data_IF_718799907144
#
_entry.id   IF_718799907144
#
_cell.length_a   1.000
_cell.length_b   1.000
_cell.length_c   1.000
_cell.angle_alpha   90.00
_cell.angle_beta   90.00
_cell.angle_gamma   90.00
#
_symmetry.space_group_name_H-M   'P 1'
#
loop_
_entity.id
_entity.type
_entity.pdbx_description
1 polymer ?
#
# COMPACT_ATOMS: atom_id res chain seq x y z
N UNK A 1 -16.01 -11.00 4.75
CA UNK A 1 -16.93 -11.24 3.98
C UNK A 1 -15.94 -11.79 2.94
N UNK A 2 -15.89 -13.20 1.97
CA UNK A 2 -15.54 -13.25 0.87
C UNK A 2 -16.32 -13.08 -0.32
N UNK A 3 -15.20 -12.74 -1.08
CA UNK A 3 -15.99 -12.24 -2.63
C UNK A 3 -15.42 -13.09 -3.68
N UNK A 4 -16.11 -13.68 -4.26
CA UNK A 4 -16.15 -14.46 -5.43
C UNK A 4 -15.43 -13.77 -6.54
N UNK A 5 -14.56 -13.91 -7.28
CA UNK A 5 -14.32 -13.16 -8.32
C UNK A 5 -13.90 -13.79 -9.58
N UNK A 6 -14.67 -13.95 -10.99
CA UNK A 6 -14.23 -14.81 -11.98
C UNK A 6 -13.90 -13.59 -13.29
N UNK A 7 -12.91 -14.08 -13.71
CA UNK A 7 -12.67 -13.32 -15.42
C UNK A 7 -12.72 -14.14 -15.99
N UNK A 8 -13.81 -13.58 -17.47
CA UNK A 8 -14.35 -14.33 -18.56
C UNK A 8 -13.14 -13.76 -19.76
N UNK A 9 -13.32 -14.97 -20.19
CA UNK A 9 -12.37 -14.25 -21.67
C UNK A 9 -10.92 -14.41 -21.38
N UNK A 10 -10.27 -15.09 -20.45
CA UNK A 10 -9.13 -14.53 -20.39
C UNK A 10 -8.27 -15.61 -21.84
N UNK A 11 -7.75 -15.13 -21.84
CA UNK A 11 -6.48 -15.81 -23.06
C UNK A 11 -5.92 -17.08 -22.79
N UNK A 12 -5.53 -17.74 -23.89
CA UNK A 12 -5.32 -19.40 -23.67
C UNK A 12 -3.79 -18.84 -23.10
N UNK A 13 -2.92 -18.08 -23.85
CA UNK A 13 -1.28 -18.12 -23.69
C UNK A 13 -1.34 -17.44 -22.33
N UNK A 14 -2.23 -16.60 -21.98
CA UNK A 14 -2.09 -15.96 -20.51
C UNK A 14 -2.21 -16.54 -19.54
N UNK A 15 -3.29 -17.56 -19.42
CA UNK A 15 -3.70 -19.10 -18.70
C UNK A 15 -2.55 -19.86 -18.26
N UNK A 16 -1.78 -19.97 -19.51
CA UNK A 16 -0.57 -20.44 -19.79
C UNK A 16 -0.02 -20.30 -18.86
N UNK A 17 0.85 -18.82 -19.07
CA UNK A 17 1.86 -18.14 -17.94
C UNK A 17 1.44 -18.27 -16.76
N UNK A 18 0.27 -17.93 -16.79
CA UNK A 18 0.11 -17.74 -14.78
C UNK A 18 0.18 -19.34 -14.07
N UNK A 19 -0.59 -20.47 -15.10
CA UNK A 19 -0.04 -21.95 -14.91
C UNK A 19 1.51 -21.95 -14.41
N UNK A 20 2.41 -21.97 -15.34
CA UNK A 20 3.99 -22.08 -15.79
C UNK A 20 3.93 -21.01 -14.27
N UNK A 21 4.19 -20.20 -13.64
CA UNK A 21 4.09 -18.89 -12.51
C UNK A 21 3.89 -19.65 -11.63
N UNK A 22 2.32 -20.62 -11.71
CA UNK A 22 1.93 -20.93 -9.96
C UNK A 22 2.79 -22.14 -10.22
N UNK A 23 2.87 -23.03 -10.87
CA UNK A 23 4.36 -24.12 -10.74
C UNK A 23 5.26 -23.67 -10.14
N UNK A 24 6.12 -23.16 -10.78
CA UNK A 24 7.07 -22.20 -10.12
C UNK A 24 7.52 -21.84 -8.57
N UNK A 25 6.29 -21.36 -8.31
CA UNK A 25 5.74 -20.34 -6.63
C UNK A 25 5.61 -21.08 -5.77
N UNK A 26 5.08 -22.48 -6.40
CA UNK A 26 5.06 -23.72 -5.18
C UNK A 26 3.30 -23.73 -5.21
N UNK A 27 2.32 -22.64 -5.93
CA UNK A 27 1.11 -22.31 -5.48
C UNK A 27 -0.19 -22.65 -6.43
N UNK A 28 -1.12 -22.80 -6.44
CA UNK A 28 -3.10 -23.16 -6.99
C UNK A 28 -2.93 -21.51 -7.82
N UNK A 29 -3.35 -22.00 -8.58
CA UNK A 29 -3.78 -21.04 -9.41
C UNK A 29 -4.07 -19.50 -9.21
N UNK A 30 -5.26 -20.54 -8.23
CA UNK A 30 -6.12 -19.26 -7.52
C UNK A 30 -5.17 -18.24 -6.40
N UNK A 31 -4.27 -19.10 -5.86
CA UNK A 31 -3.30 -18.84 -5.43
C UNK A 31 -1.91 -17.53 -5.76
N UNK A 32 -1.82 -17.85 -6.68
CA UNK A 32 -1.19 -17.10 -7.57
C UNK A 32 -1.46 -15.75 -7.86
N UNK A 33 -2.82 -15.99 -8.23
CA UNK A 33 -4.14 -14.79 -8.54
C UNK A 33 -3.79 -13.92 -7.47
N UNK A 34 -4.17 -14.67 -6.34
CA UNK A 34 -4.33 -13.46 -4.90
C UNK A 34 -3.08 -13.02 -5.09
N UNK A 35 -1.76 -13.89 -4.67
CA UNK A 35 -0.46 -13.10 -4.45
C UNK A 35 0.05 -11.86 -5.54
N UNK A 36 -0.80 -12.10 -6.56
CA UNK A 36 -0.19 -10.72 -7.82
C UNK A 36 -1.27 -9.77 -7.05
N UNK A 37 -2.32 -9.99 -6.71
CA UNK A 37 -3.02 -8.80 -6.33
C UNK A 37 -2.90 -8.34 -5.52
N UNK A 38 -2.62 -9.38 -4.06
CA UNK A 38 -1.98 -8.89 -2.79
C UNK A 38 -0.43 -7.84 -3.14
N UNK A 39 0.02 -8.46 -3.88
CA UNK A 39 1.77 -7.36 -4.22
C UNK A 39 1.29 -5.53 -4.78
N UNK A 40 -0.02 -5.93 -5.83
CA UNK A 40 -0.07 -4.53 -6.43
C UNK A 40 -1.11 -4.07 -6.05
N UNK A 41 -2.06 -4.38 -5.08
CA UNK A 41 -3.01 -3.84 -4.21
C UNK A 41 -3.07 -3.53 -2.84
N UNK A 42 -2.04 -4.24 -2.20
CA UNK A 42 -1.39 -3.67 -0.61
C UNK A 42 -0.64 -3.04 -1.27
N UNK A 43 -0.56 -1.81 -1.47
CA UNK A 43 -0.76 -0.64 -1.17
C UNK A 43 1.20 -0.12 -0.93
N UNK A 44 2.14 -0.57 -2.31
CA UNK A 44 3.41 0.08 -1.84
C UNK A 44 3.11 1.20 -1.38
N UNK A 45 3.49 1.71 -0.06
CA UNK A 45 3.61 2.58 1.11
C UNK A 45 4.21 4.09 0.34
N UNK A 46 3.23 4.79 -0.12
CA UNK A 46 3.06 5.90 -1.22
C UNK A 46 4.35 6.02 -0.82
N UNK A 47 5.35 6.95 -1.68
CA UNK A 47 6.95 7.24 -1.78
C UNK A 47 6.42 8.76 -0.81
N UNK A 48 7.19 8.75 0.14
CA UNK A 48 7.60 10.00 1.17
C UNK A 48 7.16 11.33 0.68
N UNK A 49 7.38 11.78 -0.89
CA UNK A 49 6.83 12.16 -1.60
C UNK A 49 5.22 12.48 -1.73
N UNK A 50 4.38 11.12 -2.33
CA UNK A 50 3.23 11.73 -2.01
C UNK A 50 2.24 11.52 -0.62
N UNK A 51 3.10 10.42 0.75
CA UNK A 51 3.05 10.91 1.84
C UNK A 51 2.77 12.66 2.60
N UNK A 52 4.14 13.73 2.06
CA UNK A 52 4.27 14.64 2.01
C UNK A 52 3.44 15.70 1.61
N UNK A 53 2.80 15.23 0.29
CA UNK A 53 1.71 15.63 -0.35
C UNK A 53 0.30 15.94 -0.28
N UNK A 54 0.05 14.31 0.53
CA UNK A 54 -0.75 14.49 1.17
C UNK A 54 -0.89 15.04 2.62
N UNK A 55 0.00 15.24 3.11
CA UNK A 55 0.06 16.05 4.77
C UNK A 55 0.40 17.64 4.32
N UNK A 56 0.64 18.32 3.32
CA UNK A 56 0.57 19.54 2.99
C UNK A 56 -0.74 19.77 2.44
N UNK A 57 -1.03 18.98 1.51
CA UNK A 57 -2.71 19.30 1.49
C UNK A 57 -3.89 19.68 2.35
N UNK A 58 -3.59 18.68 3.64
CA UNK A 58 -4.16 18.75 5.06
C UNK A 58 -4.13 20.16 5.75
N UNK A 59 -3.41 21.02 5.36
CA UNK A 59 -3.40 22.08 5.60
C UNK A 59 -2.65 22.19 7.20
N UNK A 60 -1.77 21.10 7.42
CA UNK A 60 -1.76 21.08 8.92
C UNK A 60 -1.02 22.20 9.38
N UNK A 61 -0.82 22.79 9.80
CA UNK A 61 0.29 24.46 10.30
C UNK A 61 0.79 23.36 11.49
N UNK A 62 2.29 23.37 11.69
CA UNK A 62 2.86 22.91 12.73
C UNK A 62 2.48 23.80 13.76
N UNK A 63 1.58 23.47 15.00
CA UNK A 63 1.82 24.21 15.77
C UNK A 63 3.04 24.81 16.60
N UNK A 64 3.25 26.44 16.24
CA UNK A 64 4.14 27.19 16.59
C UNK A 64 4.36 26.72 18.19
N UNK A 65 3.43 26.32 18.73
CA UNK A 65 4.00 26.25 20.28
C UNK A 65 5.10 25.21 20.74
N UNK A 66 5.78 24.69 20.00
CA UNK A 66 7.03 23.49 20.28
C UNK A 66 7.94 24.55 21.39
N UNK A 67 8.36 25.95 20.25
CA UNK A 67 9.42 26.96 20.85
C UNK A 67 9.06 27.41 22.39
N UNK A 68 7.50 27.94 22.24
CA UNK A 68 6.73 28.23 23.67
C UNK A 68 6.83 27.08 24.64
N UNK A 69 6.33 26.19 24.63
CA UNK A 69 6.36 25.32 25.56
C UNK A 69 7.73 25.00 26.34
N UNK A 70 8.79 25.00 25.38
CA UNK A 70 10.08 24.72 25.48
C UNK A 70 10.71 25.64 26.65
N UNK A 71 10.44 26.98 25.89
CA UNK A 71 10.71 28.34 26.70
C UNK A 71 9.88 28.07 28.18
N UNK A 72 9.07 27.65 28.29
CA UNK A 72 8.32 27.82 29.63
C UNK A 72 8.61 27.16 30.58
N UNK A 73 8.71 25.77 30.02
CA UNK A 73 9.61 24.72 30.68
C UNK A 73 11.01 25.33 30.99
N UNK A 74 11.55 26.10 30.64
CA UNK A 74 13.12 27.00 31.13
C UNK A 74 13.14 27.36 32.50
N UNK A 75 11.88 28.48 31.73
CA UNK A 75 11.47 29.60 32.71
C UNK A 75 11.05 29.16 34.17
N UNK A 76 10.21 27.94 33.97
CA UNK A 76 9.81 27.32 35.50
C UNK A 76 11.05 27.01 36.45
N UNK A 77 12.30 26.62 36.00
CA UNK A 77 12.91 26.21 37.12
C UNK A 77 14.19 27.21 37.45
#
# INVERSE_FOLDING_TARGET
MAVNLSIKNVPDELAQLLRERARSNHRSLQGELMAILEEELTVRRGTVDQAYQRVRKLGLKTASGTVAMVRESRDAR
#
